data_IF_273166123995
#
_entry.id   IF_273166123995
#
_cell.length_a   1.000
_cell.length_b   1.000
_cell.length_c   1.000
_cell.angle_alpha   90.00
_cell.angle_beta   90.00
_cell.angle_gamma   90.00
#
_symmetry.space_group_name_H-M   'P 1'
#
loop_
_entity.id
_entity.type
_entity.pdbx_description
1 polymer ?
#
# COMPACT_ATOMS: atom_id res chain seq x y z
N UNK A 1 16.79 -13.15 -25.67
CA UNK A 1 16.50 -11.77 -26.62
C UNK A 1 17.35 -11.48 -27.48
N UNK A 2 18.54 -11.12 -27.39
CA UNK A 2 19.68 -10.82 -28.57
C UNK A 2 19.86 -11.55 -29.45
N UNK A 3 19.76 -12.67 -28.85
CA UNK A 3 19.78 -13.90 -30.43
C UNK A 3 18.65 -13.67 -30.88
N UNK A 4 17.62 -13.64 -30.65
CA UNK A 4 16.25 -13.27 -31.25
C UNK A 4 16.31 -11.66 -32.30
N UNK A 5 17.52 -11.20 -32.36
CA UNK A 5 17.60 -9.57 -32.92
C UNK A 5 17.16 -8.49 -32.27
N UNK A 6 16.49 -8.55 -30.48
CA UNK A 6 15.97 -7.56 -29.82
C UNK A 6 16.99 -6.80 -29.49
N UNK A 7 17.78 -5.92 -29.40
CA UNK A 7 18.06 -4.41 -28.39
C UNK A 7 17.27 -4.77 -26.93
N UNK A 8 18.42 -5.04 -26.04
CA UNK A 8 18.40 -4.95 -24.76
C UNK A 8 19.11 -3.38 -24.18
N UNK A 9 18.13 -3.23 -23.82
CA UNK A 9 18.75 -1.48 -23.24
C UNK A 9 19.80 -1.53 -22.34
N UNK A 10 19.51 -2.42 -21.00
CA UNK A 10 20.18 -2.59 -20.06
C UNK A 10 21.46 -3.31 -20.32
N UNK A 11 22.65 -2.36 -19.92
CA UNK A 11 23.97 -3.65 -19.57
C UNK A 11 23.97 -4.76 -18.57
N UNK A 12 23.72 -4.19 -17.44
CA UNK A 12 23.26 -4.87 -16.27
C UNK A 12 21.82 -4.73 -15.68
N UNK A 13 21.29 -5.89 -15.66
CA UNK A 13 20.23 -5.67 -14.76
C UNK A 13 19.62 -6.80 -13.56
N UNK A 14 18.87 -6.99 -12.65
CA UNK A 14 19.41 -7.89 -11.70
C UNK A 14 17.64 -8.61 -12.88
N UNK A 15 16.56 -8.64 -12.67
CA UNK A 15 15.23 -9.06 -13.06
C UNK A 15 14.07 -8.45 -14.07
N UNK A 16 14.89 -7.51 -14.30
CA UNK A 16 14.02 -6.53 -15.30
C UNK A 16 14.55 -5.93 -16.42
N UNK A 17 14.32 -6.06 -17.60
CA UNK A 17 14.88 -5.34 -18.85
C UNK A 17 13.92 -5.23 -19.91
N UNK A 18 14.36 -3.96 -20.41
CA UNK A 18 13.45 -3.39 -21.21
C UNK A 18 14.11 -3.63 -22.84
N UNK A 19 13.62 -4.09 -23.98
CA UNK A 19 14.01 -4.53 -25.01
C UNK A 19 12.86 -3.36 -25.81
N UNK A 20 14.19 -2.79 -26.81
CA UNK A 20 13.43 -2.28 -28.02
C UNK A 20 13.20 -3.06 -28.92
N UNK A 21 12.02 -2.89 -29.78
CA UNK A 21 10.74 -3.69 -30.02
C UNK A 21 10.72 -2.46 -31.74
N UNK A 22 10.61 -1.21 -31.42
CA UNK A 22 10.25 -0.33 -32.70
C UNK A 22 9.01 -0.49 -32.96
N UNK A 23 9.14 -0.61 -34.65
CA UNK A 23 7.76 -0.93 -34.69
C UNK A 23 6.65 -2.09 -34.49
N UNK A 24 7.58 -3.03 -34.00
CA UNK A 24 6.76 -4.21 -33.87
C UNK A 24 6.16 -4.22 -31.99
N UNK A 25 6.51 -2.90 -31.52
CA UNK A 25 6.11 -2.97 -30.48
C UNK A 25 4.59 -3.56 -29.84
N UNK A 26 3.91 -2.52 -30.76
CA UNK A 26 2.17 -2.72 -30.56
C UNK A 26 1.68 -4.14 -30.51
N UNK A 27 2.20 -4.91 -31.97
CA UNK A 27 1.88 -6.19 -32.18
C UNK A 27 2.44 -7.50 -30.98
N UNK A 28 4.02 -7.40 -30.91
CA UNK A 28 4.33 -7.72 -29.89
C UNK A 28 3.18 -7.95 -28.53
N UNK A 29 3.13 -6.65 -28.12
CA UNK A 29 2.69 -6.53 -26.70
C UNK A 29 0.96 -6.78 -26.91
N UNK A 30 0.26 -7.01 -28.22
CA UNK A 30 -1.01 -7.73 -28.10
C UNK A 30 -0.78 -9.21 -28.48
N UNK A 31 0.18 -9.77 -29.04
CA UNK A 31 0.37 -11.29 -29.04
C UNK A 31 0.73 -11.72 -27.68
N UNK A 32 1.46 -11.14 -26.67
CA UNK A 32 1.32 -11.71 -25.41
C UNK A 32 0.41 -11.55 -24.86
N UNK A 33 -0.30 -10.55 -24.73
CA UNK A 33 -2.03 -10.31 -24.04
C UNK A 33 -2.69 -11.68 -24.11
N UNK A 34 -2.64 -12.18 -25.92
CA UNK A 34 -3.29 -12.96 -26.32
C UNK A 34 -2.69 -14.38 -25.59
N UNK A 35 -1.25 -14.43 -25.27
CA UNK A 35 -1.00 -15.95 -24.83
C UNK A 35 -0.70 -15.93 -23.14
N UNK A 36 -1.25 -14.59 -22.38
CA UNK A 36 -1.69 -14.71 -21.15
C UNK A 36 -0.70 -13.78 -20.47
N UNK A 37 0.02 -13.05 -21.09
CA UNK A 37 1.51 -12.30 -20.75
C UNK A 37 1.12 -10.63 -21.03
N UNK A 38 1.53 -10.17 -19.57
CA UNK A 38 1.27 -8.75 -19.61
C UNK A 38 2.59 -8.36 -19.25
N UNK A 39 3.04 -7.50 -20.65
CA UNK A 39 3.98 -7.16 -20.61
C UNK A 39 4.01 -5.10 -20.30
N UNK A 40 4.97 -4.63 -19.81
CA UNK A 40 5.21 -3.15 -19.54
C UNK A 40 5.16 -2.62 -20.89
N UNK A 41 4.17 -1.56 -21.65
CA UNK A 41 4.39 -0.82 -22.65
C UNK A 41 5.44 0.66 -22.04
N UNK A 42 6.71 0.31 -22.22
CA UNK A 42 7.40 1.52 -22.12
C UNK A 42 6.86 2.43 -22.63
N UNK A 43 6.92 2.74 -24.41
CA UNK A 43 6.34 3.36 -25.05
C UNK A 43 6.14 2.80 -26.40
N UNK A 44 6.04 3.78 -27.03
CA UNK A 44 5.62 3.13 -28.58
C UNK A 44 6.79 2.31 -29.55
N UNK A 45 8.00 2.19 -28.84
CA UNK A 45 9.04 1.72 -29.31
C UNK A 45 9.77 0.51 -28.47
N UNK A 46 9.14 0.51 -26.95
CA UNK A 46 9.75 -0.35 -26.30
C UNK A 46 8.58 -1.31 -25.72
N UNK A 47 9.18 -2.39 -25.10
CA UNK A 47 8.34 -2.83 -24.12
C UNK A 47 9.86 -3.74 -22.78
N UNK A 48 8.99 -3.56 -21.57
CA UNK A 48 9.63 -4.00 -20.01
C UNK A 48 9.02 -5.20 -19.81
N UNK A 49 10.13 -6.29 -19.31
CA UNK A 49 9.88 -7.48 -19.25
C UNK A 49 10.30 -7.39 -17.39
N UNK A 50 9.58 -7.83 -16.79
CA UNK A 50 10.12 -7.98 -15.58
C UNK A 50 10.17 -9.72 -15.23
N UNK A 51 10.68 -10.30 -14.19
CA UNK A 51 10.65 -11.41 -13.48
C UNK A 51 10.84 -11.49 -12.01
N UNK A 52 10.48 -12.82 -11.43
CA UNK A 52 9.93 -12.85 -10.09
C UNK A 52 10.70 -14.51 -9.56
N UNK A 53 10.55 -15.06 -8.46
CA UNK A 53 11.08 -15.95 -7.80
C UNK A 53 10.22 -17.06 -8.74
N UNK A 54 8.90 -16.56 -8.70
CA UNK A 54 7.91 -17.43 -9.24
C UNK A 54 7.90 -17.75 -10.87
N UNK A 55 8.62 -17.16 -11.48
CA UNK A 55 9.20 -17.66 -12.95
C UNK A 55 9.57 -18.88 -13.31
N UNK A 56 9.43 -19.70 -13.85
CA UNK A 56 9.45 -21.20 -14.45
C UNK A 56 10.55 -20.76 -15.76
N UNK A 57 11.23 -22.05 -16.13
CA UNK A 57 11.63 -22.44 -17.55
C UNK A 57 10.54 -22.05 -18.74
N UNK A 58 9.34 -23.04 -18.25
CA UNK A 58 8.29 -22.53 -19.51
C UNK A 58 7.95 -21.30 -19.65
N UNK A 59 7.91 -20.34 -18.83
CA UNK A 59 7.53 -18.92 -19.22
C UNK A 59 8.64 -18.79 -19.60
N UNK A 60 10.09 -18.48 -19.77
CA UNK A 60 11.10 -18.37 -20.09
C UNK A 60 10.80 -18.61 -22.03
N UNK A 61 10.46 -19.71 -21.92
CA UNK A 61 10.73 -20.63 -23.70
C UNK A 61 9.61 -20.13 -24.51
N UNK A 62 8.44 -19.63 -23.68
CA UNK A 62 6.79 -19.50 -24.03
C UNK A 62 6.69 -17.76 -24.54
N UNK A 63 7.89 -16.92 -23.39
CA UNK A 63 8.28 -15.61 -23.99
C UNK A 63 9.10 -15.64 -25.27
N UNK A 64 10.37 -16.13 -25.00
CA UNK A 64 11.40 -16.58 -26.60
C UNK A 64 10.17 -16.97 -27.99
N UNK A 65 8.87 -17.96 -28.09
CA UNK A 65 8.60 -18.37 -28.59
C UNK A 65 7.90 -17.01 -29.43
N UNK A 66 7.38 -16.26 -28.28
CA UNK A 66 6.33 -14.93 -28.63
C UNK A 66 7.13 -13.65 -29.51
N UNK A 67 8.62 -13.79 -29.10
CA UNK A 67 9.19 -12.85 -30.00
C UNK A 67 10.19 -13.53 -30.64
N UNK A 68 10.15 -14.62 -31.47
CA UNK A 68 10.60 -15.68 -32.01
C UNK A 68 10.16 -15.33 -33.63
N UNK A 69 9.09 -14.94 -33.57
CA UNK A 69 8.69 -14.49 -34.90
C UNK A 69 8.29 -15.95 -36.28
N UNK A 70 8.21 -16.80 -35.40
CA UNK A 70 9.27 -17.83 -36.45
C UNK A 70 10.07 -18.40 -36.62
N UNK A 71 10.95 -17.94 -35.80
CA UNK A 71 12.94 -18.60 -35.91
C UNK A 71 12.38 -19.38 -34.87
N UNK A 72 13.98 -20.32 -35.15
CA UNK A 72 13.73 -21.76 -34.14
C UNK A 72 13.85 -20.50 -32.18
N UNK A 73 12.95 -20.95 -31.21
CA UNK A 73 13.46 -20.36 -29.81
C UNK A 73 14.75 -20.91 -29.26
N UNK A 74 15.69 -20.07 -28.51
CA UNK A 74 16.64 -20.63 -28.23
C UNK A 74 16.45 -22.02 -27.59
N UNK A 75 17.70 -22.66 -27.39
CA UNK A 75 17.30 -23.88 -26.17
C UNK A 75 18.10 -23.40 -24.87
N UNK A 76 17.11 -23.56 -23.52
CA UNK A 76 17.28 -23.13 -22.66
C UNK A 76 18.45 -23.46 -21.95
N UNK A 77 18.66 -24.93 -21.80
CA UNK A 77 19.68 -25.23 -21.21
C UNK A 77 20.80 -25.01 -21.86
N UNK A 78 21.40 -24.86 -23.19
CA UNK A 78 22.25 -24.59 -23.76
C UNK A 78 22.34 -23.52 -22.91
N UNK A 79 21.41 -22.14 -22.76
CA UNK A 79 22.09 -20.95 -22.63
C UNK A 79 21.92 -20.96 -20.82
N UNK A 80 21.54 -21.72 -20.08
CA UNK A 80 21.40 -21.42 -18.49
C UNK A 80 23.04 -22.22 -18.58
N UNK A 81 23.67 -23.01 -19.08
CA UNK A 81 24.86 -23.52 -19.04
C UNK A 81 25.97 -22.30 -19.12
N UNK A 82 25.71 -21.33 -19.65
CA UNK A 82 26.83 -20.07 -20.17
C UNK A 82 26.08 -19.07 -19.42
N UNK A 83 25.32 -18.82 -19.25
CA UNK A 83 24.70 -17.67 -18.25
C UNK A 83 25.74 -17.14 -16.94
N UNK A 84 25.75 -16.10 -17.18
CA UNK A 84 26.42 -15.22 -15.80
C UNK A 84 25.97 -14.11 -15.47
N UNK A 85 25.77 -13.73 -14.40
CA UNK A 85 25.48 -12.53 -13.50
C UNK A 85 25.91 -11.47 -14.62
N UNK A 86 24.48 -10.50 -14.78
CA UNK A 86 24.85 -9.66 -15.58
C UNK A 86 25.23 -8.40 -14.53
N UNK A 87 25.04 -8.92 -13.22
CA UNK A 87 25.72 -7.63 -12.16
C UNK A 87 27.58 -7.20 -12.04
N UNK A 88 27.69 -6.14 -11.80
CA UNK A 88 29.05 -6.26 -11.39
C UNK A 88 30.01 -6.85 -10.49
N UNK A 89 30.40 -7.56 -10.47
CA UNK A 89 31.24 -7.93 -9.33
C UNK A 89 31.51 -7.20 -8.32
N UNK A 90 31.32 -6.03 -8.02
CA UNK A 90 31.24 -4.87 -7.00
C UNK A 90 30.38 -4.99 -6.62
N UNK A 91 29.27 -4.95 -6.91
CA UNK A 91 27.84 -5.48 -6.74
C UNK A 91 27.25 -6.61 -6.18
N UNK A 92 28.24 -7.37 -6.31
CA UNK A 92 27.75 -8.89 -5.80
C UNK A 92 27.88 -9.15 -4.18
N UNK A 93 27.09 -9.21 -3.50
CA UNK A 93 27.31 -10.04 -2.39
C UNK A 93 28.45 -10.79 -2.05
N UNK A 94 29.82 -10.54 -1.17
CA UNK A 94 31.00 -11.20 -0.74
C UNK A 94 30.92 -11.56 0.70
N UNK A 95 29.93 -11.16 1.61
CA UNK A 95 29.78 -11.99 2.99
C UNK A 95 28.38 -12.79 2.89
N UNK A 96 28.17 -13.60 3.93
CA UNK A 96 27.79 -14.29 4.06
C UNK A 96 26.51 -14.02 4.49
N UNK A 97 25.42 -14.52 4.65
CA UNK A 97 23.66 -14.16 4.76
C UNK A 97 23.16 -15.26 5.88
N UNK A 98 22.44 -14.23 6.75
CA UNK A 98 21.06 -15.42 7.92
C UNK A 98 22.46 -16.46 8.43
N UNK A 99 23.51 -16.32 9.04
CA UNK A 99 24.14 -16.65 9.86
C UNK A 99 24.10 -16.86 10.93
N UNK A 100 23.08 -16.23 11.61
CA UNK A 100 22.70 -16.37 13.03
C UNK A 100 21.82 -17.94 13.08
N UNK A 101 22.15 -18.23 14.34
CA UNK A 101 21.09 -19.87 14.35
C UNK A 101 19.68 -20.15 14.19
N UNK A 102 18.83 -18.84 14.73
CA UNK A 102 18.11 -19.05 14.45
C UNK A 102 17.18 -19.28 13.00
N UNK A 103 17.96 -18.53 12.57
CA UNK A 103 17.57 -18.92 10.45
C UNK A 103 17.84 -20.21 10.00
N UNK A 104 18.64 -21.31 10.54
CA UNK A 104 18.94 -22.68 10.63
C UNK A 104 18.53 -23.81 11.85
N UNK A 105 17.93 -23.58 12.55
CA UNK A 105 17.52 -23.78 13.67
C UNK A 105 15.13 -24.63 13.47
N UNK A 106 14.89 -23.92 13.20
CA UNK A 106 13.69 -24.26 13.17
C UNK A 106 12.70 -24.20 11.67
N UNK A 107 12.72 -25.68 11.03
CA UNK A 107 12.59 -25.98 9.73
C UNK A 107 11.37 -26.89 9.89
N UNK A 108 11.03 -27.72 10.77
CA UNK A 108 9.44 -28.07 11.02
C UNK A 108 8.20 -27.23 11.47
N UNK A 109 7.85 -27.69 11.44
CA UNK A 109 5.88 -26.51 11.45
C UNK A 109 5.88 -26.89 13.38
N UNK A 110 6.31 -27.94 13.77
CA UNK A 110 6.42 -28.17 14.80
C UNK A 110 7.45 -27.15 16.27
N UNK A 111 8.99 -27.37 15.49
CA UNK A 111 9.70 -26.44 16.24
C UNK A 111 9.26 -24.65 15.90
N UNK A 112 8.83 -24.50 14.87
CA UNK A 112 8.19 -23.24 14.14
C UNK A 112 7.06 -22.48 15.21
N UNK A 113 6.15 -23.29 15.40
CA UNK A 113 5.48 -23.15 16.17
C UNK A 113 5.61 -22.49 17.91
N UNK A 114 6.54 -23.69 18.47
CA UNK A 114 7.09 -23.23 19.53
C UNK A 114 8.48 -22.33 19.41
N UNK A 115 8.73 -21.99 19.01
CA UNK A 115 9.14 -20.96 18.94
C UNK A 115 8.91 -19.48 18.80
N UNK A 116 8.02 -19.67 18.27
CA UNK A 116 6.72 -18.19 17.99
C UNK A 116 6.24 -18.27 19.16
N UNK A 117 5.84 -19.42 20.05
CA UNK A 117 5.13 -19.61 20.95
C UNK A 117 6.29 -18.69 21.65
N UNK A 118 7.17 -19.01 22.17
CA UNK A 118 8.21 -18.76 23.11
C UNK A 118 8.81 -17.19 22.88
N UNK A 119 8.64 -16.73 21.29
CA UNK A 119 8.96 -14.86 21.20
C UNK A 119 7.68 -14.79 22.39
N UNK A 120 7.01 -14.91 21.79
CA UNK A 120 5.08 -14.31 22.20
C UNK A 120 5.38 -14.04 23.60
N UNK A 121 5.55 -15.09 24.12
CA UNK A 121 5.34 -14.76 25.70
C UNK A 121 6.53 -14.35 26.34
N UNK A 122 7.56 -13.57 26.11
CA UNK A 122 8.53 -12.71 26.60
C UNK A 122 8.00 -11.02 26.46
N UNK A 123 6.65 -10.61 25.94
CA UNK A 123 5.77 -9.64 25.81
C UNK A 123 4.71 -9.67 26.05
N UNK A 124 3.95 -8.65 25.69
CA UNK A 124 2.18 -8.80 25.67
C UNK A 124 1.93 -9.62 24.69
N UNK A 125 1.11 -10.36 24.69
CA UNK A 125 0.44 -11.28 22.97
C UNK A 125 -1.09 -11.02 23.78
N UNK A 126 -1.42 -11.36 22.44
CA UNK A 126 -3.65 -10.84 21.97
C UNK A 126 -4.12 -11.78 22.51
N UNK A 127 -3.42 -13.18 22.88
CA UNK A 127 -4.58 -14.10 23.52
C UNK A 127 -4.44 -14.62 24.62
N UNK A 128 -4.14 -13.31 25.61
CA UNK A 128 -3.59 -13.13 27.19
C UNK A 128 -3.75 -11.82 27.68
N UNK A 129 -3.53 -10.86 27.01
CA UNK A 129 -3.53 -9.41 27.55
C UNK A 129 -4.73 -8.59 26.67
N UNK A 130 -4.91 -6.98 27.65
CA UNK A 130 -6.11 -6.49 26.83
C UNK A 130 -4.86 -5.83 25.76
N UNK A 131 -5.36 -4.98 24.63
CA UNK A 131 -4.71 -4.19 23.71
C UNK A 131 -4.27 -3.04 24.30
N UNK A 132 -2.71 -2.61 24.20
CA UNK A 132 -2.26 -1.39 24.88
C UNK A 132 -2.68 -0.46 24.09
N UNK A 133 -2.44 0.54 24.23
CA UNK A 133 -2.90 1.81 23.69
C UNK A 133 -1.93 2.12 22.67
N UNK A 134 -1.85 2.63 21.63
CA UNK A 134 -0.73 2.91 20.53
C UNK A 134 -0.65 2.09 19.87
N UNK A 135 -1.39 0.90 19.57
CA UNK A 135 -0.83 -0.62 19.18
C UNK A 135 -2.42 -0.58 18.10
N UNK A 136 -2.73 0.40 17.62
CA UNK A 136 -3.35 0.75 16.49
C UNK A 136 -3.97 -0.13 15.52
N UNK A 137 -2.60 -0.86 15.27
CA UNK A 137 -2.68 -2.05 14.09
C UNK A 137 -3.53 -3.36 14.62
N UNK A 138 -3.89 -3.47 16.13
CA UNK A 138 -4.24 -4.68 16.49
C UNK A 138 -5.67 -5.26 16.37
N UNK A 139 -5.56 -5.07 14.30
CA UNK A 139 -7.28 -5.92 13.95
C UNK A 139 -7.09 -7.24 13.98
N UNK A 140 -7.36 -8.07 14.67
CA UNK A 140 -7.64 -9.62 14.68
C UNK A 140 -8.84 -9.70 13.66
N UNK A 141 -8.61 -10.68 12.84
CA UNK A 141 -9.37 -11.13 11.82
C UNK A 141 -9.54 -12.65 11.67
N UNK A 142 -10.78 -13.10 11.35
CA UNK A 142 -10.77 -14.76 11.76
C UNK A 142 -9.97 -15.39 10.81
N UNK A 143 -9.41 -16.11 10.77
CA UNK A 143 -8.66 -17.26 10.00
C UNK A 143 -9.59 -17.56 8.63
N UNK A 144 -10.60 -17.70 8.46
CA UNK A 144 -11.20 -17.72 7.35
C UNK A 144 -11.49 -16.45 6.28
N UNK A 145 -11.45 -15.41 7.32
CA UNK A 145 -11.59 -14.39 6.72
C UNK A 145 -10.12 -13.59 5.61
N UNK A 146 -8.88 -14.49 6.26
CA UNK A 146 -7.95 -14.13 5.82
C UNK A 146 -7.31 -15.01 4.57
N UNK A 147 -8.08 -16.39 4.57
CA UNK A 147 -7.69 -17.32 3.45
C UNK A 147 -7.80 -16.56 2.13
N UNK A 148 -8.87 -16.18 1.78
CA UNK A 148 -9.06 -15.58 0.40
C UNK A 148 -7.96 -14.67 -0.17
N UNK A 149 -7.10 -14.01 0.92
CA UNK A 149 -5.99 -13.12 0.48
C UNK A 149 -4.82 -14.05 -0.07
N UNK A 150 -4.75 -15.54 -0.22
CA UNK A 150 -3.89 -16.61 -0.29
C UNK A 150 -4.09 -17.46 -1.80
N UNK A 151 -5.17 -16.76 -2.01
CA UNK A 151 -5.66 -17.56 -3.76
C UNK A 151 -4.87 -16.66 -4.69
N UNK A 152 -5.03 -17.52 -5.54
CA UNK A 152 -3.93 -16.83 -6.57
C UNK A 152 -5.04 -15.62 -7.89
N UNK A 153 -6.06 -15.80 -7.66
CA UNK A 153 -6.91 -15.29 -8.05
C UNK A 153 -7.21 -13.39 -7.72
N UNK A 154 -6.72 -13.41 -5.78
CA UNK A 154 -6.39 -12.58 -5.46
C UNK A 154 -5.12 -11.85 -5.54
N UNK A 155 -4.15 -12.68 -4.45
CA UNK A 155 -2.80 -12.54 -4.29
C UNK A 155 -1.98 -12.54 -5.90
N UNK A 156 -2.33 -13.08 -6.53
CA UNK A 156 -1.14 -12.79 -8.25
C UNK A 156 -1.34 -11.67 -9.27
N UNK A 157 -2.39 -11.17 -8.48
CA UNK A 157 -3.05 -9.88 -9.81
C UNK A 157 -2.14 -8.57 -9.44
N UNK A 158 -1.25 -8.21 -10.17
CA UNK A 158 -0.12 -6.90 -10.50
C UNK A 158 -1.40 -5.67 -10.33
N UNK A 159 -0.64 -4.69 -9.82
CA UNK A 159 -1.35 -3.58 -9.13
C UNK A 159 -1.74 -2.95 -10.48
N UNK A 160 -1.02 -3.11 -11.85
CA UNK A 160 -1.16 -2.43 -12.99
C UNK A 160 -1.86 -3.30 -14.25
N UNK A 161 -2.17 -4.77 -13.61
CA UNK A 161 -2.99 -5.05 -14.85
C UNK A 161 -3.97 -4.41 -15.85
N UNK A 162 -4.24 -4.91 -16.80
CA UNK A 162 -5.24 -4.10 -17.78
C UNK A 162 -6.59 -4.40 -16.97
N UNK A 163 -7.57 -3.12 -17.26
CA UNK A 163 -8.65 -2.97 -16.24
C UNK A 163 -9.24 -4.21 -16.68
N UNK A 164 -9.82 -4.71 -18.29
CA UNK A 164 -10.67 -5.90 -18.20
C UNK A 164 -10.29 -7.05 -17.48
N UNK A 165 -9.00 -7.58 -16.73
CA UNK A 165 -8.55 -8.38 -15.91
C UNK A 165 -8.75 -8.34 -14.46
N UNK A 166 -9.19 -6.86 -14.26
CA UNK A 166 -9.55 -6.90 -12.73
C UNK A 166 -10.80 -6.46 -12.46
N UNK A 167 -12.03 -6.55 -13.43
CA UNK A 167 -13.42 -6.40 -13.38
C UNK A 167 -13.58 -6.96 -11.99
N UNK A 168 -13.39 -7.94 -11.15
CA UNK A 168 -13.63 -9.12 -9.99
C UNK A 168 -13.32 -8.03 -8.91
N UNK A 169 -11.93 -7.42 -8.87
CA UNK A 169 -11.73 -6.29 -7.82
C UNK A 169 -12.71 -4.88 -7.75
N UNK A 170 -12.83 -4.43 -9.39
CA UNK A 170 -13.54 -3.35 -9.48
C UNK A 170 -14.97 -3.71 -9.06
N UNK A 171 -15.41 -5.11 -8.86
CA UNK A 171 -17.19 -4.85 -8.56
C UNK A 171 -16.91 -4.91 -7.01
N UNK A 172 -15.76 -5.65 -6.43
CA UNK A 172 -15.72 -5.23 -4.61
C UNK A 172 -15.36 -4.02 -4.08
N UNK A 173 -14.38 -3.50 -4.74
CA UNK A 173 -14.49 -1.99 -4.10
C UNK A 173 -15.71 -1.17 -4.30
N UNK A 174 -16.32 -1.18 -5.62
CA UNK A 174 -17.60 -0.52 -5.65
C UNK A 174 -18.61 -0.67 -4.88
N UNK A 175 -18.92 -2.12 -4.39
CA UNK A 175 -19.77 -2.74 -3.58
C UNK A 175 -19.43 -2.29 -2.16
N UNK A 176 -18.11 -2.50 -1.91
CA UNK A 176 -18.09 -2.44 -0.32
C UNK A 176 -18.10 -0.78 -0.01
N UNK A 177 -17.41 0.25 -0.75
CA UNK A 177 -17.63 1.56 -0.82
C UNK A 177 -19.34 2.48 -0.81
N UNK A 178 -20.15 1.47 -1.85
CA UNK A 178 -21.54 1.70 -1.82
C UNK A 178 -22.22 1.25 -0.08
N UNK A 179 -21.27 0.05 0.37
CA UNK A 179 -22.06 -0.41 1.75
C UNK A 179 -21.42 0.77 3.14
N UNK A 180 -20.30 1.18 2.50
CA UNK A 180 -19.73 2.24 3.54
C UNK A 180 -20.47 3.51 3.89
N UNK A 181 -21.26 4.12 2.45
CA UNK A 181 -21.71 5.21 2.00
C UNK A 181 -23.17 5.19 2.82
N UNK A 182 -24.05 3.49 2.38
CA UNK A 182 -24.58 3.70 3.47
C UNK A 182 -24.56 3.31 4.83
N UNK A 183 -23.64 2.69 5.45
CA UNK A 183 -23.31 2.45 6.81
C UNK A 183 -22.87 3.43 7.48
N UNK A 184 -22.67 5.29 6.48
CA UNK A 184 -21.79 6.00 7.14
C UNK A 184 -22.46 7.27 6.87
N UNK A 185 -23.60 7.25 5.97
CA UNK A 185 -23.90 8.85 5.78
C UNK A 185 -23.37 9.58 4.56
N UNK A 186 -22.07 8.94 4.38
CA UNK A 186 -20.88 9.77 3.41
C UNK A 186 -21.88 10.17 2.51
N UNK A 187 -21.98 11.29 0.98
CA UNK A 187 -21.74 10.89 -0.05
C UNK A 187 -20.40 9.55 -0.67
N UNK A 188 -20.04 9.62 -0.24
CA UNK A 188 -18.33 9.32 -1.24
C UNK A 188 -17.67 8.30 -0.16
N UNK A 189 -17.04 7.22 -0.14
CA UNK A 189 -15.94 6.59 0.14
C UNK A 189 -14.43 6.28 -0.65
N UNK A 190 -13.48 6.60 -0.45
CA UNK A 190 -12.42 5.97 -0.70
C UNK A 190 -11.61 4.99 -0.12
N UNK A 191 -11.53 3.90 -1.12
CA UNK A 191 -10.89 2.56 0.03
C UNK A 191 -9.11 2.68 -0.70
N UNK A 192 -8.69 4.18 -1.56
CA UNK A 192 -7.43 4.06 -1.73
C UNK A 192 -5.86 4.30 -0.56
N UNK A 193 -6.58 4.90 0.79
CA UNK A 193 -5.67 4.81 1.84
C UNK A 193 -5.03 3.34 2.33
N UNK A 194 -3.71 3.10 2.45
CA UNK A 194 -3.54 1.80 3.10
C UNK A 194 -3.64 1.92 5.00
N UNK A 195 -3.15 2.89 5.17
CA UNK A 195 -3.55 3.18 6.68
C UNK A 195 -4.09 4.06 7.42
N UNK A 196 -4.67 3.67 8.53
CA UNK A 196 -5.38 5.19 9.48
C UNK A 196 -4.70 6.40 8.70
N UNK A 197 -3.54 6.47 8.84
CA UNK A 197 -2.27 7.64 8.80
C UNK A 197 -2.42 8.29 6.91
N UNK A 198 -2.51 7.42 6.73
CA UNK A 198 -2.76 7.96 4.70
C UNK A 198 -4.19 7.96 4.94
N UNK A 199 -5.46 7.38 5.44
CA UNK A 199 -6.12 8.46 5.60
C UNK A 199 -6.77 10.09 6.31
N UNK A 200 -6.10 9.76 7.24
CA UNK A 200 -5.94 11.17 7.54
C UNK A 200 -5.62 12.38 6.76
N UNK A 201 -4.21 11.85 6.15
CA UNK A 201 -3.30 12.94 5.15
C UNK A 201 -4.65 12.98 4.31
N UNK A 202 -5.12 12.07 3.56
CA UNK A 202 -5.94 12.07 2.03
C UNK A 202 -7.10 13.25 2.39
N UNK A 203 -7.90 12.72 3.80
CA UNK A 203 -8.88 13.61 4.13
C UNK A 203 -8.46 15.29 4.43
N UNK A 204 -7.36 15.06 5.16
CA UNK A 204 -6.68 17.01 5.10
C UNK A 204 -6.46 17.73 3.20
N UNK A 205 -6.03 16.82 2.88
CA UNK A 205 -5.49 17.37 1.06
C UNK A 205 -7.02 17.65 0.53
N UNK A 206 -7.90 16.77 0.93
CA UNK A 206 -9.47 17.26 0.23
C UNK A 206 -9.68 18.12 0.68
N UNK A 207 -9.73 18.86 2.21
CA UNK A 207 -9.94 19.49 2.91
C UNK A 207 -9.13 21.10 2.39
N UNK A 208 -8.17 20.92 2.13
CA UNK A 208 -7.37 21.79 1.37
C UNK A 208 -7.74 22.07 -0.14
N UNK A 209 -7.75 20.96 -0.80
CA UNK A 209 -8.52 21.38 -1.86
C UNK A 209 -9.09 21.79 -2.29
N UNK A 210 -10.55 22.00 -1.18
CA UNK A 210 -11.70 22.61 -1.08
C UNK A 210 -11.57 24.03 -0.64
N UNK A 211 -10.79 24.61 0.00
CA UNK A 211 -11.11 25.62 0.46
C UNK A 211 -10.02 26.55 -0.51
N UNK A 212 -8.85 26.08 -1.29
CA UNK A 212 -8.29 26.30 -2.67
C UNK A 212 -9.25 25.98 -3.62
N UNK A 213 -9.63 25.50 -3.95
CA UNK A 213 -10.97 25.71 -4.92
C UNK A 213 -11.84 26.43 -4.64
N UNK A 214 -12.34 27.42 -3.86
CA UNK A 214 -13.11 28.18 -3.39
C UNK A 214 -12.27 29.80 -3.24
N UNK A 215 -10.86 29.58 -3.43
CA UNK A 215 -10.37 31.03 -3.40
C UNK A 215 -9.89 31.22 -1.93
N UNK A 216 -10.04 30.39 -0.88
CA UNK A 216 -9.87 30.67 0.71
C UNK A 216 -8.44 30.30 1.00
N UNK A 217 -7.62 30.57 -0.21
CA UNK A 217 -6.06 30.01 0.29
C UNK A 217 -5.20 30.29 1.67
N UNK A 218 -5.93 31.24 2.56
CA UNK A 218 -5.80 31.33 3.91
C UNK A 218 -5.95 30.56 4.85
N UNK A 219 -7.05 29.58 4.43
CA UNK A 219 -7.29 28.65 5.36
C UNK A 219 -6.10 27.39 5.53
N UNK A 220 -5.34 27.80 6.52
CA UNK A 220 -4.60 27.23 6.52
C UNK A 220 -3.88 25.84 8.02
N UNK A 221 -5.12 26.80 8.98
CA UNK A 221 -4.64 26.40 10.62
C UNK A 221 -6.16 25.04 10.46
N UNK A 222 -5.27 23.75 11.27
CA UNK A 222 -6.16 22.67 11.99
C UNK A 222 -6.22 22.80 13.38
N UNK A 223 -7.51 22.61 14.20
CA UNK A 223 -7.22 22.37 15.53
C UNK A 223 -7.19 21.21 15.66
N UNK A 224 -6.41 20.78 16.73
CA UNK A 224 -5.87 19.42 17.03
C UNK A 224 -5.57 19.06 18.60
N UNK A 225 -6.57 18.36 19.28
CA UNK A 225 -6.70 18.19 20.67
C UNK A 225 -4.93 17.75 20.89
N UNK A 226 -4.68 18.16 22.56
CA UNK A 226 -3.32 17.59 22.67
C UNK A 226 -3.70 15.92 22.90
N UNK A 227 -4.86 15.31 23.27
CA UNK A 227 -4.99 13.82 23.64
C UNK A 227 -4.77 13.55 22.18
N UNK A 228 -4.68 14.21 20.86
CA UNK A 228 -4.58 13.11 19.64
C UNK A 228 -3.30 12.36 19.24
N UNK A 229 -3.47 11.00 18.55
CA UNK A 229 -2.54 10.71 18.58
C UNK A 229 -1.29 11.19 17.53
N UNK A 230 -0.17 11.36 17.57
CA UNK A 230 1.01 11.98 17.21
C UNK A 230 0.82 12.01 15.77
N UNK A 231 0.14 11.29 15.19
CA UNK A 231 0.23 10.85 13.40
C UNK A 231 -0.47 12.15 13.52
N UNK A 232 -1.90 12.61 13.93
CA UNK A 232 -2.88 13.68 13.66
C UNK A 232 -1.87 14.93 13.46
N UNK A 233 -0.68 15.98 14.24
CA UNK A 233 -0.35 16.98 13.54
C UNK A 233 0.74 16.83 12.74
N UNK A 234 1.33 15.33 12.40
CA UNK A 234 2.22 14.86 11.20
C UNK A 234 1.70 15.21 10.27
N UNK A 235 0.59 14.42 9.96
CA UNK A 235 0.18 14.17 8.63
C UNK A 235 -1.20 15.84 8.30
N UNK A 236 -1.29 16.56 9.76
CA UNK A 236 -1.35 18.23 8.96
C UNK A 236 -0.19 19.14 8.42
N UNK A 237 1.11 18.76 9.14
CA UNK A 237 2.19 19.18 8.70
C UNK A 237 1.95 18.93 7.17
N UNK A 238 2.09 17.59 6.76
CA UNK A 238 2.43 17.11 5.50
C UNK A 238 1.57 17.85 4.56
N UNK A 239 -0.12 18.19 4.89
CA UNK A 239 -0.94 18.78 4.02
C UNK A 239 -0.44 19.97 4.03
N UNK A 240 0.17 20.62 4.62
CA UNK A 240 0.88 21.90 4.82
C UNK A 240 -0.19 22.84 5.74
N UNK A 241 -0.97 22.26 6.22
CA UNK A 241 -1.44 23.06 8.08
C UNK A 241 -0.65 23.31 8.23
N UNK A 242 -1.11 24.67 9.42
CA UNK A 242 -0.38 25.14 10.46
C UNK A 242 -1.17 24.38 11.49
N UNK A 243 -0.85 23.63 12.76
CA UNK A 243 -1.43 23.04 13.78
C UNK A 243 -1.35 24.05 14.84
N UNK A 244 -3.03 24.01 15.66
CA UNK A 244 -3.17 25.16 17.15
C UNK A 244 -3.83 23.77 17.55
N UNK A 245 -2.60 23.53 18.47
CA UNK A 245 -3.75 22.74 19.89
C UNK A 245 -4.19 23.04 20.73
N UNK A 246 -5.32 22.12 20.99
CA UNK A 246 -6.64 22.48 21.42
C UNK A 246 -5.83 21.70 23.13
N UNK A 247 -6.03 22.55 24.45
CA UNK A 247 -6.38 21.86 25.54
C UNK A 247 -7.18 21.04 26.34
N UNK A 248 -6.77 20.32 27.16
CA UNK A 248 -7.56 19.31 27.26
C UNK A 248 -8.07 19.10 28.93
N UNK A 249 -8.94 18.89 29.74
CA UNK A 249 -9.38 18.93 31.04
C UNK A 249 -8.72 17.65 31.64
N UNK A 250 -8.43 18.04 32.87
CA UNK A 250 -8.18 16.84 34.20
C UNK A 250 -8.82 15.78 33.74
N UNK A 251 -9.72 15.42 33.44
CA UNK A 251 -10.46 13.75 32.56
C UNK A 251 -10.29 13.54 31.03
N UNK A 252 -9.38 14.41 30.53
CA UNK A 252 -8.65 14.29 29.27
C UNK A 252 -9.72 14.61 28.17
N UNK A 253 -10.70 15.20 28.83
CA UNK A 253 -11.80 15.36 27.38
C UNK A 253 -10.80 16.65 26.79
N UNK A 254 -11.55 17.14 25.95
CA UNK A 254 -11.05 18.07 24.78
C UNK A 254 -11.40 19.35 25.70
N UNK A 255 -11.26 20.58 26.37
CA UNK A 255 -11.60 21.43 26.21
C UNK A 255 -12.44 22.32 25.62
N UNK A 256 -13.97 22.59 25.76
CA UNK A 256 -14.51 23.01 24.85
C UNK A 256 -14.74 24.60 24.49
N UNK A 257 -13.88 24.98 25.94
CA UNK A 257 -13.77 26.86 25.93
C UNK A 257 -12.58 27.07 25.30
N UNK A 258 -11.32 26.35 25.66
CA UNK A 258 -10.16 26.44 24.40
C UNK A 258 -10.35 26.41 23.11
N UNK A 259 -11.21 25.30 23.13
CA UNK A 259 -11.64 25.33 21.47
C UNK A 259 -12.62 26.12 20.76
N UNK A 260 -13.67 26.64 21.54
CA UNK A 260 -14.37 27.86 21.17
C UNK A 260 -13.07 28.81 20.34
N UNK A 261 -12.39 29.51 21.93
CA UNK A 261 -11.51 30.46 21.92
C UNK A 261 -11.04 30.57 20.71
N UNK A 262 -10.09 29.16 20.55
CA UNK A 262 -8.83 28.97 19.36
C UNK A 262 -10.20 29.06 17.84
N UNK A 263 -11.10 28.70 17.85
CA UNK A 263 -11.69 28.79 17.02
C UNK A 263 -12.22 30.43 16.52
N UNK A 264 -12.49 30.59 17.28
CA UNK A 264 -12.87 32.41 17.20
C UNK A 264 -11.79 33.09 16.68
N UNK A 265 -10.39 32.78 17.49
CA UNK A 265 -9.09 33.25 17.29
C UNK A 265 -8.51 33.46 15.74
N UNK A 266 -8.65 32.37 15.22
CA UNK A 266 -8.57 32.14 13.88
C UNK A 266 -9.19 31.37 13.30
N UNK A 267 -10.38 32.38 12.98
CA UNK A 267 -11.42 32.01 12.33
C UNK A 267 -11.35 32.08 11.08
N UNK A 268 -10.59 33.36 10.37
CA UNK A 268 -10.21 34.04 8.99
C UNK A 268 -9.19 32.69 8.16
N UNK A 269 -8.95 31.85 8.97
CA UNK A 269 -7.75 31.06 8.42
C UNK A 269 -8.00 29.77 8.74
N UNK A 270 -9.04 29.43 10.04
CA UNK A 270 -9.55 27.95 9.97
C UNK A 270 -10.23 27.06 9.08
N UNK A 271 -9.00 25.94 8.57
CA UNK A 271 -9.51 25.14 7.34
C UNK A 271 -10.19 23.49 8.29
N UNK A 272 -9.27 23.38 9.42
CA UNK A 272 -9.78 22.06 9.47
C UNK A 272 -10.02 21.71 11.00
N UNK A 273 -10.60 21.09 11.79
CA UNK A 273 -10.49 20.68 13.37
C UNK A 273 -10.58 18.41 13.08
N UNK A 274 -9.28 18.42 13.80
CA UNK A 274 -8.83 16.95 13.81
C UNK A 274 -9.09 15.86 15.27
N UNK A 275 -10.15 15.13 15.42
CA UNK A 275 -10.03 14.58 16.65
C UNK A 275 -10.05 13.21 16.55
N UNK A 276 -9.26 12.59 16.94
CA UNK A 276 -9.12 11.33 17.73
C UNK A 276 -10.57 10.89 18.66
N UNK A 277 -11.28 9.86 18.77
CA UNK A 277 -12.05 9.35 19.16
C UNK A 277 -12.10 7.89 19.19
N UNK A 278 -12.19 6.87 20.28
CA UNK A 278 -11.50 7.37 21.35
C UNK A 278 -10.27 8.36 21.87
N UNK A 279 -9.93 9.51 22.66
CA UNK A 279 -8.85 9.70 22.95
C UNK A 279 -7.64 9.04 23.35
N UNK A 280 -6.10 9.26 22.76
CA UNK A 280 -5.56 8.97 24.04
C UNK A 280 -5.23 8.92 24.95
N UNK A 281 -6.11 9.17 25.92
CA UNK A 281 -6.59 9.29 26.96
C UNK A 281 -7.23 8.53 27.27
N UNK A 282 -8.09 7.68 26.66
CA UNK A 282 -9.14 6.93 26.61
C UNK A 282 -10.73 7.71 27.03
N UNK A 283 -10.53 9.03 26.86
CA UNK A 283 -11.83 9.96 26.55
C UNK A 283 -12.47 9.65 25.69
N UNK A 284 -13.80 9.60 25.67
CA UNK A 284 -15.19 9.18 24.87
C UNK A 284 -15.97 10.98 24.95
N UNK A 285 -16.23 11.52 23.94
CA UNK A 285 -17.16 12.57 23.97
C UNK A 285 -18.64 12.44 23.12
N UNK A 286 -19.43 12.19 23.69
CA UNK A 286 -21.04 11.63 22.89
C UNK A 286 -20.93 12.78 22.26
N UNK A 287 -21.74 13.73 22.74
CA UNK A 287 -22.64 14.70 22.30
C UNK A 287 -22.27 16.11 21.63
N UNK A 288 -21.23 16.63 22.52
CA UNK A 288 -20.61 17.80 22.19
C UNK A 288 -19.38 17.99 20.78
N UNK A 289 -18.80 17.05 20.37
CA UNK A 289 -17.81 17.60 19.05
C UNK A 289 -17.89 16.53 18.52
N UNK A 290 -19.30 15.91 17.81
CA UNK A 290 -19.72 14.94 16.57
C UNK A 290 -19.65 15.95 15.48
N UNK A 291 -18.61 15.49 14.31
CA UNK A 291 -18.86 16.38 13.35
C UNK A 291 -19.86 16.16 12.41
N UNK A 292 -19.95 14.95 11.94
CA UNK A 292 -21.42 14.73 11.41
C UNK A 292 -22.22 13.72 12.41
N UNK A 293 -23.19 13.98 12.98
CA UNK A 293 -24.57 13.32 13.28
C UNK A 293 -24.77 13.07 12.07
N UNK A 294 -24.65 11.82 12.03
CA UNK A 294 -25.50 10.62 11.24
C UNK A 294 -26.61 10.41 12.02
N UNK A 295 -27.69 10.73 11.02
CA UNK A 295 -29.30 10.31 11.61
C UNK A 295 -29.43 9.24 12.62
N UNK A 296 -29.93 9.71 13.07
CA UNK A 296 -30.71 8.32 14.47
C UNK A 296 -30.11 8.43 15.20
N UNK A 297 -29.65 9.83 15.61
CA UNK A 297 -30.35 10.32 17.93
C UNK A 297 -31.47 10.67 18.02
#
# INVERSE_FOLDING_TARGET
MQGLGLAVEQQAFFDTLTLRTGAQTAALHEKARAAGINLREVDSERLGLSFDETTTQADIEQLWSLFADGKPAPDFTALAAVADSSLPAAQLRQSAILEHPVFNRYHSETELMRYLRKLADKDLALDRSMIPLGSCTMKLNAASEMIPVTWAEFGNLHPFAPAEQSAGYQQLTDELEAMLCAATGYDAVSLQPNAGSQGEYAGLLAIRAYHHSRGDDKRDICLIPQSAHGTNPATAHMAGMRVVVTACDARGNVDIDDLRAKAEQHRDQLAAIMITYPSTHGAVSYTHLRAHETRGN
#
